data_IF_725321420534
#
_entry.id   IF_725321420534
#
_cell.length_a   1.000
_cell.length_b   1.000
_cell.length_c   1.000
_cell.angle_alpha   90.00
_cell.angle_beta   90.00
_cell.angle_gamma   90.00
#
_symmetry.space_group_name_H-M   'P 1'
#
loop_
_entity.id
_entity.type
_entity.pdbx_description
1 polymer ?
#
# COMPACT_ATOMS: atom_id res chain seq x y z
N UNK A 1 69.61 52.59 19.45
CA UNK A 1 68.42 52.20 18.98
C UNK A 1 68.51 50.48 18.89
N UNK A 2 68.12 49.48 19.49
CA UNK A 2 67.61 47.93 19.43
C UNK A 2 66.39 47.79 19.35
N UNK A 3 66.18 46.82 18.41
CA UNK A 3 65.31 47.06 17.83
C UNK A 3 64.10 45.23 18.22
N UNK A 4 63.22 46.44 18.36
CA UNK A 4 62.37 45.42 18.90
C UNK A 4 61.73 44.09 17.98
N UNK A 5 61.84 43.03 17.77
CA UNK A 5 61.61 41.89 17.43
C UNK A 5 60.00 41.99 18.05
N UNK A 6 58.72 41.59 17.15
CA UNK A 6 57.32 41.31 17.68
C UNK A 6 57.44 39.56 17.87
N UNK A 7 56.78 39.25 18.76
CA UNK A 7 57.11 37.77 20.06
C UNK A 7 55.89 37.12 18.98
N UNK A 8 56.53 35.93 18.21
CA UNK A 8 55.39 35.45 17.55
C UNK A 8 54.29 34.54 18.22
N UNK A 9 53.08 35.02 18.12
CA UNK A 9 52.08 33.94 19.23
C UNK A 9 51.71 32.68 18.38
N UNK A 10 52.80 31.95 18.77
CA UNK A 10 52.49 30.56 18.25
C UNK A 10 51.48 29.83 18.91
N UNK A 11 49.97 30.62 19.09
CA UNK A 11 48.69 29.92 20.22
C UNK A 11 47.75 29.95 19.14
N UNK A 12 47.51 29.82 18.00
CA UNK A 12 46.45 29.30 17.54
C UNK A 12 46.00 28.16 17.14
N UNK A 13 47.11 27.14 17.42
CA UNK A 13 46.23 25.71 17.05
C UNK A 13 46.77 24.85 18.17
N UNK A 14 46.43 25.49 19.80
CA UNK A 14 46.12 24.76 20.98
C UNK A 14 45.13 23.81 20.75
N UNK A 15 45.41 22.65 20.60
CA UNK A 15 44.45 21.37 20.62
C UNK A 15 43.63 21.52 21.78
N UNK A 16 42.17 21.54 22.14
CA UNK A 16 41.62 21.33 23.24
C UNK A 16 42.00 19.96 24.28
N UNK A 17 42.36 19.94 25.49
CA UNK A 17 42.90 18.61 26.33
C UNK A 17 41.05 17.59 26.17
N UNK A 18 40.63 17.41 24.98
CA UNK A 18 39.53 16.49 24.71
C UNK A 18 38.77 16.70 23.36
N UNK A 19 40.10 17.02 22.35
CA UNK A 19 39.39 16.93 21.25
C UNK A 19 39.50 15.22 20.24
N UNK A 20 38.28 15.36 19.91
CA UNK A 20 37.69 14.20 19.15
C UNK A 20 38.95 13.68 18.00
N UNK A 21 39.05 12.51 18.48
CA UNK A 21 40.42 11.72 17.16
C UNK A 21 39.77 11.95 16.12
N UNK A 22 40.65 12.23 15.42
CA UNK A 22 40.10 12.15 13.82
C UNK A 22 39.53 11.47 13.13
N UNK A 23 40.09 9.72 13.56
CA UNK A 23 39.43 8.70 13.54
C UNK A 23 37.88 8.51 13.59
N UNK A 24 37.49 8.98 14.98
CA UNK A 24 36.12 9.60 15.34
C UNK A 24 35.42 10.05 14.68
N UNK A 25 35.56 11.29 14.64
CA UNK A 25 35.05 11.97 13.40
C UNK A 25 34.92 11.28 11.82
N UNK A 26 36.15 10.32 11.50
CA UNK A 26 35.85 10.40 10.48
C UNK A 26 35.47 9.13 10.12
N UNK A 27 34.86 7.79 11.54
CA UNK A 27 33.74 7.40 11.26
C UNK A 27 32.73 7.41 11.76
N UNK A 28 31.97 8.89 12.44
CA UNK A 28 31.05 9.34 12.14
C UNK A 28 30.53 9.91 10.98
N UNK A 29 31.21 10.74 10.32
CA UNK A 29 31.27 11.09 8.79
C UNK A 29 31.21 9.85 7.86
N UNK A 30 31.51 8.69 7.97
CA UNK A 30 31.21 7.49 7.15
C UNK A 30 30.02 6.68 7.69
N UNK A 31 29.44 6.62 8.65
CA UNK A 31 28.54 5.50 9.03
C UNK A 31 27.08 6.17 8.08
N UNK A 32 27.03 8.08 7.72
CA UNK A 32 25.39 8.01 7.37
C UNK A 32 25.77 7.87 5.58
N UNK A 33 27.14 7.61 5.01
CA UNK A 33 27.53 7.20 3.87
C UNK A 33 28.13 5.73 3.66
N UNK A 34 27.77 4.66 4.52
CA UNK A 34 27.47 3.38 4.26
C UNK A 34 28.97 3.31 4.20
N UNK A 35 29.61 3.63 5.02
CA UNK A 35 31.11 3.10 5.10
C UNK A 35 31.01 3.17 6.81
N UNK A 36 31.05 1.62 7.10
CA UNK A 36 31.06 0.90 8.33
C UNK A 36 32.47 1.26 9.61
N UNK A 37 33.44 0.97 8.58
CA UNK A 37 34.69 1.23 9.03
C UNK A 37 36.08 1.43 8.50
N UNK A 38 36.84 2.52 8.88
CA UNK A 38 37.98 3.34 8.02
C UNK A 38 38.95 2.10 8.21
N UNK A 39 39.79 1.88 7.47
CA UNK A 39 41.00 1.09 8.00
C UNK A 39 42.40 1.90 8.64
N UNK A 40 43.00 1.31 9.21
CA UNK A 40 43.99 2.02 9.88
C UNK A 40 45.08 3.10 9.12
N UNK A 41 45.03 2.05 7.53
CA UNK A 41 45.79 2.87 6.61
C UNK A 41 44.89 4.32 5.92
N UNK A 42 43.81 3.75 5.95
CA UNK A 42 43.07 5.24 5.46
C UNK A 42 42.87 6.18 6.43
N UNK A 43 42.68 6.04 7.63
CA UNK A 43 42.99 7.12 8.63
C UNK A 43 44.34 8.05 8.46
N UNK A 44 45.18 7.38 7.93
CA UNK A 44 46.58 7.85 8.58
C UNK A 44 46.40 8.51 7.10
N UNK A 45 46.21 8.14 6.01
CA UNK A 45 46.15 8.84 4.64
C UNK A 45 44.96 10.45 4.25
N UNK A 46 44.14 9.82 5.09
CA UNK A 46 42.59 10.74 5.63
C UNK A 46 43.66 12.19 6.06
N UNK A 47 44.32 11.69 7.57
CA UNK A 47 44.69 12.69 8.32
C UNK A 47 46.09 13.67 8.00
N UNK A 48 46.67 13.18 6.81
CA UNK A 48 48.02 13.30 5.77
C UNK A 48 47.43 14.59 5.17
N UNK A 49 46.39 14.28 4.19
CA UNK A 49 46.05 14.74 3.26
C UNK A 49 45.02 16.12 3.65
N UNK A 50 43.84 16.12 4.83
CA UNK A 50 43.22 17.50 5.30
C UNK A 50 43.60 18.44 5.38
N UNK A 51 45.32 18.42 6.24
CA UNK A 51 45.71 19.66 6.04
C UNK A 51 46.25 20.73 4.39
N UNK A 52 46.86 19.94 3.55
CA UNK A 52 47.13 20.19 3.04
C UNK A 52 46.00 20.17 2.01
N UNK A 53 44.74 19.56 1.71
CA UNK A 53 43.53 20.49 1.45
C UNK A 53 43.01 21.60 1.86
N UNK A 54 42.87 21.71 2.91
CA UNK A 54 42.28 23.18 3.69
C UNK A 54 43.70 24.05 3.16
N UNK A 55 44.96 24.10 3.24
CA UNK A 55 45.93 24.95 2.57
C UNK A 55 45.54 25.53 1.22
N UNK A 56 45.53 24.42 0.57
CA UNK A 56 44.77 25.04 -1.07
C UNK A 56 43.78 25.76 -1.25
N UNK A 57 42.47 25.01 -0.16
CA UNK A 57 41.61 25.78 -0.02
C UNK A 57 41.68 27.49 0.29
N UNK A 58 42.62 27.51 1.41
CA UNK A 58 42.91 29.05 1.37
C UNK A 58 43.28 29.69 0.36
N UNK A 59 44.68 28.97 -0.46
CA UNK A 59 45.72 29.86 -1.50
C UNK A 59 44.54 29.84 -2.62
N UNK A 60 42.99 29.36 -3.41
CA UNK A 60 42.19 29.29 -3.62
C UNK A 60 41.65 30.51 -3.19
N UNK A 61 40.81 30.79 -2.45
CA UNK A 61 40.22 31.83 -1.37
C UNK A 61 40.86 32.93 -1.38
N UNK A 62 42.14 33.24 -1.20
CA UNK A 62 43.41 34.12 -1.43
C UNK A 62 43.32 34.94 -2.83
N UNK A 63 43.47 33.94 -4.10
CA UNK A 63 43.48 34.48 -5.23
C UNK A 63 42.17 34.93 -5.84
N UNK A 64 41.21 34.14 -5.56
CA UNK A 64 39.50 34.87 -5.72
C UNK A 64 39.88 36.38 -5.30
N UNK A 65 39.54 36.42 -4.04
CA UNK A 65 39.73 37.92 -3.29
C UNK A 65 40.42 39.01 -3.98
N UNK A 66 42.34 38.47 -4.80
CA UNK A 66 42.55 39.13 -5.01
C UNK A 66 41.75 39.37 -7.05
N UNK A 67 40.94 38.82 -7.19
CA UNK A 67 40.25 39.84 -8.36
C UNK A 67 40.12 38.10 -9.63
N UNK A 68 41.22 37.42 -8.90
CA UNK A 68 41.47 36.15 -10.02
C UNK A 68 40.34 34.80 -9.53
N UNK A 69 39.32 34.90 -10.94
CA UNK A 69 38.32 33.83 -10.84
C UNK A 69 38.44 32.55 -11.51
N UNK A 70 39.75 32.64 -12.44
CA UNK A 70 40.21 31.21 -13.56
C UNK A 70 40.39 30.02 -12.61
N UNK A 71 39.37 28.88 -13.56
CA UNK A 71 39.12 27.61 -12.97
C UNK A 71 40.23 26.99 -12.37
N UNK A 72 40.18 26.44 -11.31
CA UNK A 72 40.98 25.70 -10.29
C UNK A 72 41.52 24.40 -10.98
N UNK A 73 42.89 24.26 -11.13
CA UNK A 73 43.57 23.49 -11.99
C UNK A 73 43.78 21.90 -11.53
N UNK A 74 43.61 22.22 -10.13
CA UNK A 74 43.66 21.29 -9.26
C UNK A 74 42.08 20.08 -9.38
N UNK A 75 40.99 21.04 -9.53
CA UNK A 75 39.38 20.39 -9.75
C UNK A 75 39.61 19.51 -10.64
N UNK A 76 40.48 19.34 -11.83
CA UNK A 76 40.95 18.24 -12.91
C UNK A 76 41.61 17.14 -12.66
N UNK A 77 42.19 17.39 -11.24
CA UNK A 77 42.68 15.78 -10.71
C UNK A 77 41.37 14.78 -9.93
N UNK A 78 40.59 15.25 -9.66
CA UNK A 78 39.58 14.94 -8.57
C UNK A 78 38.79 13.95 -9.71
N UNK A 79 38.49 12.43 -9.54
CA UNK A 79 37.54 12.75 -10.05
C UNK A 79 35.76 13.17 -10.42
N UNK A 80 35.11 13.44 -11.01
CA UNK A 80 33.23 13.78 -11.11
C UNK A 80 33.12 13.42 -10.39
N UNK A 81 32.14 14.23 -9.25
CA UNK A 81 31.72 14.08 -8.04
C UNK A 81 30.16 13.17 -8.98
N UNK A 82 30.28 11.59 -8.42
CA UNK A 82 28.73 11.16 -9.16
C UNK A 82 28.00 11.44 -7.56
N UNK A 83 26.72 12.16 -7.54
CA UNK A 83 26.17 11.91 -6.74
C UNK A 83 25.57 10.49 -6.39
N UNK A 84 26.11 9.22 -5.47
CA UNK A 84 25.39 8.06 -5.23
C UNK A 84 23.95 8.53 -5.69
N UNK A 85 23.44 7.35 -6.39
CA UNK A 85 21.87 7.47 -7.33
C UNK A 85 21.58 7.75 -5.66
N UNK A 86 20.62 8.97 -5.84
CA UNK A 86 19.54 8.70 -4.15
C UNK A 86 18.47 8.17 -5.16
N UNK A 87 18.02 6.62 -4.89
CA UNK A 87 17.29 6.39 -5.42
C UNK A 87 15.83 6.51 -4.92
N UNK A 88 15.15 7.77 -5.47
CA UNK A 88 14.23 8.15 -5.52
C UNK A 88 13.27 7.11 -6.56
N UNK A 89 13.58 5.96 -7.33
CA UNK A 89 12.44 4.99 -8.04
C UNK A 89 12.32 3.58 -6.29
N UNK A 90 11.68 3.62 -5.64
CA UNK A 90 11.68 2.59 -4.98
C UNK A 90 11.78 1.45 -6.19
N UNK A 91 12.90 0.45 -5.70
CA UNK A 91 13.17 -0.50 -6.27
C UNK A 91 12.20 -1.39 -5.84
N UNK A 92 11.13 -1.82 -7.01
CA UNK A 92 10.69 -2.78 -7.73
C UNK A 92 9.48 -3.62 -6.73
N UNK A 93 9.04 -3.43 -5.31
CA UNK A 93 8.34 -3.60 -3.93
C UNK A 93 7.79 -5.02 -4.65
N UNK A 94 7.98 -5.79 -4.51
CA UNK A 94 7.47 -7.20 -4.56
C UNK A 94 6.05 -6.91 -5.30
N UNK A 95 6.03 -7.52 -6.55
CA UNK A 95 4.62 -6.52 -6.91
C UNK A 95 3.16 -7.56 -6.00
N UNK A 96 2.79 -6.70 -5.11
CA UNK A 96 1.52 -6.94 -4.40
C UNK A 96 0.57 -7.12 -4.60
N UNK A 97 -0.04 -8.60 -5.25
CA UNK A 97 -0.81 -8.79 -6.18
C UNK A 97 -2.13 -8.40 -5.50
N UNK A 98 -3.34 -7.36 -6.05
CA UNK A 98 -4.49 -7.57 -5.23
C UNK A 98 -5.30 -9.13 -4.92
N UNK A 99 -4.94 -10.22 -5.79
CA UNK A 99 -5.51 -11.54 -4.89
C UNK A 99 -4.40 -12.32 -4.36
N UNK A 100 -3.13 -11.87 -3.70
CA UNK A 100 -2.30 -12.08 -2.87
C UNK A 100 -2.77 -11.56 -1.71
N UNK A 101 -3.05 -10.12 -1.96
CA UNK A 101 -3.49 -9.22 -0.63
C UNK A 101 -4.98 -10.05 0.51
N UNK A 102 -5.79 -9.79 -0.74
CA UNK A 102 -6.76 -10.81 -0.39
C UNK A 102 -6.90 -11.93 0.70
N UNK A 103 -6.04 -13.30 -0.34
CA UNK A 103 -5.42 -14.33 0.60
C UNK A 103 -5.13 -14.70 1.72
N UNK A 104 -3.62 -13.35 1.71
CA UNK A 104 -3.00 -13.21 3.08
C UNK A 104 -3.95 -12.30 4.13
N UNK A 105 -4.61 -11.61 3.72
CA UNK A 105 -5.96 -10.87 4.40
C UNK A 105 -7.19 -11.99 5.42
N UNK A 106 -6.95 -12.88 4.28
CA UNK A 106 -7.85 -14.57 4.54
C UNK A 106 -7.42 -15.22 5.92
N UNK A 107 -6.00 -15.22 5.57
CA UNK A 107 -5.16 -16.02 6.79
C UNK A 107 -5.56 -15.66 7.91
N UNK A 108 -5.58 -14.31 8.01
CA UNK A 108 -6.17 -13.47 9.51
C UNK A 108 -7.17 -13.41 9.99
N UNK A 109 -8.12 -13.37 8.69
CA UNK A 109 -9.49 -13.39 9.20
C UNK A 109 -10.17 -14.62 9.78
N UNK A 110 -9.84 -15.65 8.79
CA UNK A 110 -10.01 -16.81 9.00
C UNK A 110 -9.72 -17.35 10.43
N UNK A 111 -8.62 -17.50 11.70
CA UNK A 111 -8.11 -17.48 12.72
C UNK A 111 -8.76 -16.31 13.47
N UNK A 112 -9.71 -14.82 12.86
CA UNK A 112 -11.10 -14.99 13.86
C UNK A 112 -11.99 -15.52 13.80
N UNK A 113 -12.10 -16.35 13.21
CA UNK A 113 -13.50 -17.02 12.82
C UNK A 113 -13.83 -16.47 12.16
N UNK A 114 -13.92 -15.80 11.04
CA UNK A 114 -15.12 -14.84 10.00
C UNK A 114 -15.55 -15.99 9.06
N UNK A 115 -16.89 -15.65 8.76
CA UNK A 115 -17.63 -16.80 7.69
C UNK A 115 -16.77 -16.82 6.49
N UNK A 116 -16.80 -17.83 5.99
CA UNK A 116 -16.33 -18.23 4.69
C UNK A 116 -16.96 -17.63 3.22
N UNK A 117 -18.25 -17.15 3.57
CA UNK A 117 -19.31 -16.26 2.24
C UNK A 117 -19.02 -15.03 2.36
N UNK A 118 -18.24 -14.53 3.81
CA UNK A 118 -17.54 -13.11 3.57
C UNK A 118 -16.24 -13.15 2.67
N UNK A 119 -15.48 -14.18 2.68
CA UNK A 119 -14.49 -14.60 1.68
C UNK A 119 -14.61 -14.48 0.39
N UNK A 120 -16.16 -15.48 0.09
CA UNK A 120 -16.01 -15.67 -1.45
C UNK A 120 -16.48 -14.38 -2.36
N UNK A 121 -17.41 -13.28 -0.98
CA UNK A 121 -17.63 -11.95 -1.41
C UNK A 121 -16.73 -11.27 -2.19
N UNK A 122 -15.90 -11.00 -1.02
CA UNK A 122 -14.63 -10.24 -1.04
C UNK A 122 -13.48 -10.90 -2.32
N UNK A 123 -13.77 -11.99 -2.51
CA UNK A 123 -12.90 -12.42 -3.61
C UNK A 123 -13.25 -12.40 -4.58
N UNK A 124 -15.05 -12.61 -4.96
CA UNK A 124 -15.44 -11.90 -6.30
C UNK A 124 -15.34 -10.39 -6.20
N UNK A 125 -15.20 -9.70 -5.56
CA UNK A 125 -15.38 -8.44 -5.76
C UNK A 125 -14.13 -7.59 -6.29
N UNK A 126 -12.53 -8.50 -5.60
CA UNK A 126 -11.52 -8.26 -5.92
C UNK A 126 -11.02 -8.93 -6.89
N UNK A 127 -12.04 -9.69 -7.73
CA UNK A 127 -11.43 -10.19 -9.29
C UNK A 127 -12.10 -9.20 -10.18
N UNK A 128 -13.39 -8.85 -9.78
CA UNK A 128 -14.02 -8.11 -10.80
C UNK A 128 -13.46 -7.08 -10.82
N UNK A 129 -12.35 -6.04 -9.30
CA UNK A 129 -11.71 -5.00 -9.98
C UNK A 129 -10.63 -5.37 -10.56
N UNK A 130 -9.48 -6.29 -10.63
CA UNK A 130 -8.46 -7.16 -11.16
C UNK A 130 -9.05 -6.89 -12.59
N UNK A 131 -9.72 -7.27 -13.01
CA UNK A 131 -11.05 -7.33 -14.12
C UNK A 131 -10.78 -6.26 -15.08
N UNK A 132 -11.39 -4.77 -13.72
CA UNK A 132 -11.71 -3.71 -14.91
C UNK A 132 -10.38 -2.94 -15.07
N UNK A 133 -9.35 -3.48 -13.96
CA UNK A 133 -7.89 -2.27 -14.09
C UNK A 133 -7.29 -3.21 -15.32
N UNK A 134 -7.53 -4.14 -15.14
CA UNK A 134 -6.50 -5.10 -16.25
C UNK A 134 -5.27 -4.99 -15.97
N UNK A 135 -5.19 -5.13 -14.55
CA UNK A 135 -3.62 -5.31 -14.11
C UNK A 135 -4.25 -5.72 -12.21
N UNK A 136 -3.12 -6.45 -11.68
CA UNK A 136 -3.32 -7.11 -10.15
C UNK A 136 -2.04 -6.48 -9.64
N UNK A 137 -2.07 -5.41 -9.79
CA UNK A 137 -0.91 -4.76 -8.74
C UNK A 137 -1.56 -3.48 -7.56
N UNK A 138 -1.59 -4.33 -6.61
CA UNK A 138 -1.91 -3.34 -5.58
C UNK A 138 -1.68 -2.07 -5.60
N UNK A 139 -0.09 -2.16 -5.57
CA UNK A 139 0.41 -0.56 -5.18
C UNK A 139 0.27 0.75 -6.55
N UNK A 140 0.17 0.00 -7.59
CA UNK A 140 -0.49 1.10 -8.46
C UNK A 140 -2.18 1.81 -8.50
N UNK A 141 -2.57 0.61 -7.75
CA UNK A 141 -4.58 1.76 -7.29
C UNK A 141 -4.17 2.94 -7.01
N UNK A 142 -5.08 3.67 -7.61
CA UNK A 142 -5.13 5.45 -7.16
C UNK A 142 -6.43 5.37 -6.81
N UNK A 143 -6.46 6.14 -6.10
CA UNK A 143 -8.67 6.65 -5.23
C UNK A 143 -9.24 6.69 -6.32
N UNK A 144 -8.71 7.45 -7.61
CA UNK A 144 -9.65 7.80 -8.71
C UNK A 144 -9.95 6.62 -9.44
N UNK A 145 -8.88 5.45 -9.64
CA UNK A 145 -9.67 4.09 -10.20
C UNK A 145 -10.59 3.50 -9.10
N UNK A 146 -10.81 3.48 -7.83
CA UNK A 146 -11.44 3.16 -7.20
C UNK A 146 -13.51 3.70 -7.18
N UNK A 147 -12.92 5.63 -7.52
CA UNK A 147 -14.11 6.03 -8.36
C UNK A 147 -14.57 5.79 -9.59
N UNK A 148 -13.37 5.08 -10.60
CA UNK A 148 -13.60 4.69 -12.26
C UNK A 148 -14.74 3.54 -11.56
N UNK A 149 -14.00 2.55 -11.03
CA UNK A 149 -15.22 1.55 -10.88
C UNK A 149 -16.07 1.62 -10.30
N UNK A 150 -16.13 2.50 -9.45
CA UNK A 150 -17.51 2.52 -8.67
C UNK A 150 -18.70 3.12 -9.68
N UNK A 151 -18.56 3.66 -10.34
CA UNK A 151 -19.41 4.17 -11.64
C UNK A 151 -19.44 3.62 -12.81
N UNK A 152 -18.23 2.95 -13.36
CA UNK A 152 -18.43 1.71 -14.25
C UNK A 152 -19.68 0.53 -13.69
N UNK A 153 -19.76 0.23 -12.62
CA UNK A 153 -20.43 -0.28 -11.10
C UNK A 153 -22.01 -0.34 -11.38
N UNK A 154 -22.22 1.43 -11.08
CA UNK A 154 -23.99 1.79 -11.47
C UNK A 154 -24.05 2.14 -12.94
N UNK A 155 -23.25 1.85 -14.02
CA UNK A 155 -23.46 1.96 -15.23
C UNK A 155 -23.57 0.79 -15.92
N UNK A 156 -23.27 -0.29 -15.52
CA UNK A 156 -23.27 -1.58 -16.60
C UNK A 156 -23.86 -2.97 -15.60
N UNK A 157 -24.99 -3.25 -16.73
CA UNK A 157 -26.25 -3.89 -16.50
C UNK A 157 -25.31 -5.79 -15.61
N UNK A 158 -25.71 -5.75 -14.78
CA UNK A 158 -25.42 -7.09 -14.29
C UNK A 158 -25.94 -8.64 -15.27
N UNK A 159 -25.11 -8.92 -16.29
CA UNK A 159 -25.39 -10.07 -17.08
C UNK A 159 -26.26 -11.17 -16.43
N UNK A 160 -26.48 -11.28 -15.02
CA UNK A 160 -27.54 -12.26 -14.85
C UNK A 160 -29.16 -11.50 -14.70
N UNK A 161 -28.93 -10.36 -14.27
CA UNK A 161 -30.25 -9.83 -14.03
C UNK A 161 -30.54 -8.73 -14.80
N UNK A 162 -29.94 -8.41 -15.61
CA UNK A 162 -30.32 -7.24 -16.84
C UNK A 162 -30.36 -5.81 -16.42
N UNK A 163 -30.34 -5.58 -14.65
CA UNK A 163 -30.13 -4.18 -14.47
C UNK A 163 -28.83 -3.91 -14.07
N UNK A 164 -28.97 -2.67 -13.52
CA UNK A 164 -27.47 -2.05 -12.94
C UNK A 164 -27.61 -2.21 -11.58
N UNK A 165 -26.20 -2.50 -10.89
CA UNK A 165 -26.16 -2.93 -9.51
C UNK A 165 -26.66 -1.38 -8.74
N UNK A 166 -27.44 -2.09 -7.74
CA UNK A 166 -27.90 -1.11 -6.63
C UNK A 166 -26.78 -0.17 -6.45
N UNK A 167 -26.99 0.91 -5.76
CA UNK A 167 -25.85 2.04 -5.08
C UNK A 167 -25.76 1.62 -3.45
N UNK A 168 -26.80 1.08 -3.32
CA UNK A 168 -27.18 0.04 -2.04
C UNK A 168 -26.18 -1.07 -1.83
N UNK A 169 -26.00 -1.95 -2.92
CA UNK A 169 -25.17 -3.03 -2.93
C UNK A 169 -23.76 -2.60 -3.21
N UNK A 170 -23.52 -1.63 -4.37
CA UNK A 170 -22.15 -1.23 -3.99
C UNK A 170 -21.33 -0.26 -2.83
N UNK A 171 -22.27 -0.07 -2.15
CA UNK A 171 -21.94 0.70 -0.92
C UNK A 171 -21.76 -0.48 -0.06
N UNK A 172 -22.40 -1.26 0.23
CA UNK A 172 -22.44 -2.47 1.11
C UNK A 172 -21.40 -4.00 0.96
N UNK A 173 -21.55 -4.02 0.04
CA UNK A 173 -20.62 -4.94 -0.41
C UNK A 173 -18.89 -4.96 -1.20
N UNK A 174 -19.37 -3.59 -2.00
CA UNK A 174 -17.92 -3.24 -3.14
C UNK A 174 -16.62 -2.37 -2.18
N UNK A 175 -17.58 -1.41 -1.64
CA UNK A 175 -16.68 -0.60 -1.17
C UNK A 175 -16.11 -1.06 0.30
N UNK A 176 -16.93 -1.95 1.20
CA UNK A 176 -16.98 -2.19 2.51
C UNK A 176 -15.68 -3.57 2.15
N UNK A 177 -15.88 -4.10 1.03
CA UNK A 177 -14.19 -4.94 0.84
C UNK A 177 -13.34 -4.27 0.67
N UNK A 178 -13.43 -3.15 -0.41
CA UNK A 178 -12.29 -2.78 -0.52
C UNK A 178 -11.31 -1.78 0.92
N UNK A 179 -12.44 -1.32 1.42
CA UNK A 179 -11.81 -0.45 3.10
C UNK A 179 -11.40 -1.35 3.78
N UNK A 180 -12.04 -2.41 4.00
CA UNK A 180 -12.01 -3.71 4.95
C UNK A 180 -10.12 -4.05 4.35
N UNK A 181 -9.81 -4.38 3.16
CA UNK A 181 -8.59 -5.43 2.85
C UNK A 181 -7.70 -4.07 2.87
N UNK A 182 -7.85 -2.72 2.22
CA UNK A 182 -6.83 -1.69 2.20
C UNK A 182 -6.15 -1.08 3.19
N UNK A 183 -7.42 -1.72 4.86
CA UNK A 183 -6.93 -0.88 5.43
C UNK A 183 -6.01 -1.82 6.39
N UNK A 184 -6.50 -3.02 6.26
CA UNK A 184 -5.29 -4.50 6.88
C UNK A 184 -4.17 -4.24 6.11
N UNK A 185 -4.32 -3.51 4.61
CA UNK A 185 -2.83 -4.24 3.89
C UNK A 185 -2.02 -3.16 4.60
N UNK A 186 -2.65 -1.61 5.08
CA UNK A 186 -1.79 -0.54 5.66
C UNK A 186 -1.40 -1.02 6.88
N UNK A 187 -2.39 -1.35 8.09
CA UNK A 187 -1.74 -1.86 9.14
C UNK A 187 -0.82 -2.72 9.07
N UNK A 188 -0.63 -3.53 8.13
CA UNK A 188 0.11 -4.63 8.17
C UNK A 188 1.45 -4.15 6.71
N UNK A 189 1.76 -2.60 6.73
CA UNK A 189 2.78 -2.26 6.35
C UNK A 189 2.90 -2.85 4.63
N UNK A 190 2.34 -3.36 3.49
CA UNK A 190 2.03 -4.16 2.93
C UNK A 190 1.67 -2.86 1.66
N UNK A 191 1.11 -1.71 1.79
CA UNK A 191 0.91 -0.67 1.49
C UNK A 191 0.91 1.04 2.11
N UNK A 192 1.50 2.09 1.70
CA UNK A 192 1.74 2.76 2.42
C UNK A 192 0.34 3.91 2.70
N UNK A 193 -0.39 3.68 1.73
CA UNK A 193 -2.01 4.38 1.99
C UNK A 193 -3.03 3.54 1.32
N UNK A 194 -4.24 3.70 1.92
CA UNK A 194 -5.49 3.23 1.52
C UNK A 194 -5.93 3.99 0.38
N UNK A 195 -6.36 3.57 -0.86
CA UNK A 195 -6.81 4.26 -1.55
C UNK A 195 -8.65 4.12 -2.12
N UNK A 196 -8.41 3.90 -1.03
CA UNK A 196 -10.45 3.81 -0.63
C UNK A 196 -11.25 4.68 0.21
N UNK A 197 -10.00 5.37 1.36
CA UNK A 197 -10.16 6.30 1.77
C UNK A 197 -11.45 7.16 1.41
N UNK A 198 -12.58 7.47 2.73
CA UNK A 198 -13.28 8.73 2.04
C UNK A 198 -14.47 8.08 0.57
N UNK A 199 -13.47 7.35 0.21
CA UNK A 199 -14.82 7.01 -0.66
C UNK A 199 -15.90 6.57 -0.42
N UNK A 200 -17.04 7.06 -0.62
CA UNK A 200 -18.43 6.92 -0.59
C UNK A 200 -19.78 7.13 -1.04
N UNK A 201 -20.96 6.24 -1.06
CA UNK A 201 -21.99 7.09 -1.62
C UNK A 201 -22.87 7.33 -0.53
N UNK A 202 -23.01 8.52 -0.94
CA UNK A 202 -24.78 9.24 -0.50
C UNK A 202 -25.91 8.34 -0.83
N UNK A 203 -26.66 7.57 -0.12
CA UNK A 203 -27.67 7.01 -0.65
C UNK A 203 -29.10 7.91 -0.15
N UNK A 204 -29.93 8.20 -0.80
CA UNK A 204 -31.17 8.73 -0.28
C UNK A 204 -31.88 7.58 0.33
N UNK A 205 -32.61 8.10 1.34
CA UNK A 205 -33.82 7.34 1.69
C UNK A 205 -34.89 6.63 0.81
N UNK A 206 -34.55 5.41 1.33
CA UNK A 206 -35.74 4.73 0.07
C UNK A 206 -36.99 4.79 0.64
N UNK A 207 -37.97 5.32 -0.05
CA UNK A 207 -39.13 5.25 0.83
C UNK A 207 -39.95 3.84 0.94
N UNK A 208 -40.29 3.54 2.04
CA UNK A 208 -41.19 2.85 2.73
C UNK A 208 -42.30 2.37 2.06
N UNK A 209 -42.47 1.16 1.15
CA UNK A 209 -44.04 1.17 -0.14
C UNK A 209 -44.78 0.89 0.64
N UNK A 210 -44.64 -0.32 1.97
CA UNK A 210 -45.00 -1.01 2.88
C UNK A 210 -44.50 -1.33 3.73
N UNK A 211 -45.37 -1.77 4.79
CA UNK A 211 -44.58 -2.41 6.07
C UNK A 211 -43.89 -3.90 5.87
N UNK A 212 -43.09 -4.68 6.59
CA UNK A 212 -42.12 -5.55 6.08
C UNK A 212 -42.98 -6.67 6.60
N UNK A 213 -43.91 -6.49 7.79
CA UNK A 213 -44.64 -7.63 8.15
C UNK A 213 -45.73 -7.69 7.17
N UNK A 214 -46.50 -8.96 6.94
CA UNK A 214 -48.01 -9.51 6.63
C UNK A 214 -49.23 -8.25 7.81
N UNK A 215 -50.25 -8.00 7.00
CA UNK A 215 -50.52 -8.01 7.63
C UNK A 215 -52.09 -9.17 8.17
N UNK A 216 -52.65 -8.90 9.11
CA UNK A 216 -53.29 -10.41 9.67
C UNK A 216 -54.40 -10.72 8.74
N UNK A 217 -54.75 -9.54 8.06
CA UNK A 217 -55.22 -9.84 6.84
C UNK A 217 -55.12 -10.90 5.59
N UNK A 218 -53.98 -10.58 5.51
CA UNK A 218 -53.01 -11.30 4.22
C UNK A 218 -52.21 -12.38 4.73
N UNK A 219 -52.09 -12.36 6.04
CA UNK A 219 -51.30 -13.72 6.90
C UNK A 219 -53.20 -14.81 6.62
N UNK A 220 -54.25 -14.58 6.61
CA UNK A 220 -55.21 -15.27 7.48
C UNK A 220 -55.18 -15.93 5.80
N UNK A 221 -55.78 -14.99 4.78
CA UNK A 221 -55.66 -14.91 3.27
C UNK A 221 -54.87 -16.22 2.87
N UNK A 222 -53.23 -15.99 2.85
CA UNK A 222 -52.08 -17.09 2.74
C UNK A 222 -52.33 -17.99 3.10
N UNK A 223 -52.83 -18.34 4.49
CA UNK A 223 -52.85 -19.58 4.95
C UNK A 223 -54.11 -20.40 4.58
N UNK A 224 -55.42 -19.66 4.32
CA UNK A 224 -56.61 -20.09 3.73
C UNK A 224 -56.28 -20.32 2.56
N UNK A 225 -55.81 -19.67 1.76
CA UNK A 225 -55.06 -20.55 0.51
C UNK A 225 -54.31 -21.51 0.43
N UNK A 226 -53.14 -21.53 0.91
CA UNK A 226 -52.33 -22.69 1.69
C UNK A 226 -53.40 -24.38 1.61
N UNK A 227 -53.98 -24.14 2.52
CA UNK A 227 -55.34 -24.90 3.10
C UNK A 227 -55.99 -25.45 1.87
N UNK A 228 -56.36 -24.41 1.09
CA UNK A 228 -57.30 -24.78 -0.21
C UNK A 228 -56.08 -25.97 -0.91
N UNK A 229 -55.37 -25.43 -1.34
CA UNK A 229 -54.27 -26.05 -2.35
C UNK A 229 -53.83 -27.47 -1.30
N UNK A 230 -53.84 -27.46 -0.13
CA UNK A 230 -53.60 -28.83 0.12
C UNK A 230 -55.32 -30.33 0.39
N UNK A 231 -56.14 -29.35 0.25
CA UNK A 231 -57.63 -30.23 0.09
C UNK A 231 -57.90 -30.74 -1.28
N UNK A 232 -57.29 -29.25 -2.04
CA UNK A 232 -57.62 -30.34 -3.20
C UNK A 232 -56.34 -31.42 -3.82
N UNK A 233 -56.93 -32.55 -3.71
CA UNK A 233 -56.24 -33.68 -4.21
C UNK A 233 -55.27 -33.55 -5.20
N UNK A 234 -53.60 -33.23 -5.05
CA UNK A 234 -52.82 -33.53 -5.46
C UNK A 234 -51.72 -34.61 -5.44
N UNK A 235 -51.91 -35.58 -6.04
CA UNK A 235 -50.53 -36.82 -5.84
C UNK A 235 -49.15 -35.72 -6.03
N UNK A 236 -48.47 -36.32 -4.80
CA UNK A 236 -47.28 -36.02 -4.35
C UNK A 236 -46.51 -35.50 -6.13
N UNK A 237 -46.51 -35.23 -6.68
CA UNK A 237 -45.39 -34.73 -7.63
C UNK A 237 -44.29 -34.04 -7.21
N UNK A 238 -43.48 -34.75 -6.61
CA UNK A 238 -42.28 -34.18 -5.92
C UNK A 238 -41.37 -33.43 -7.26
N UNK A 239 -41.87 -33.49 -8.77
CA UNK A 239 -41.06 -32.79 -9.32
C UNK A 239 -41.58 -31.02 -9.42
N UNK A 240 -42.16 -30.38 -9.36
CA UNK A 240 -42.16 -28.96 -9.25
C UNK A 240 -41.19 -28.29 -8.14
N UNK A 241 -41.12 -28.58 -7.05
CA UNK A 241 -40.15 -28.25 -6.16
C UNK A 241 -38.40 -28.77 -6.66
N UNK A 242 -38.40 -30.10 -7.09
CA UNK A 242 -37.13 -30.31 -7.76
C UNK A 242 -36.67 -29.99 -8.95
N UNK A 243 -38.00 -29.29 -10.04
CA UNK A 243 -37.09 -28.73 -11.32
C UNK A 243 -36.87 -26.98 -11.17
N UNK A 244 -37.23 -26.55 -10.05
CA UNK A 244 -36.69 -25.27 -9.80
C UNK A 244 -35.40 -25.11 -8.38
N UNK A 245 -34.97 -26.41 -8.19
CA UNK A 245 -33.45 -26.38 -7.18
C UNK A 245 -33.14 -27.85 -7.62
N UNK A 246 -33.11 -28.48 -8.83
CA UNK A 246 -32.30 -29.44 -9.01
C UNK A 246 -31.02 -29.77 -9.02
N UNK A 247 -30.30 -28.33 -9.53
CA UNK A 247 -28.86 -28.58 -9.60
C UNK A 247 -28.05 -28.97 -8.84
N UNK A 248 -28.57 -28.61 -7.41
CA UNK A 248 -27.60 -28.50 -5.80
C UNK A 248 -27.74 -29.59 -5.17
N UNK A 249 -28.24 -31.21 -5.36
CA UNK A 249 -28.34 -32.35 -4.71
C UNK A 249 -27.94 -33.43 -5.18
N UNK A 250 -26.97 -33.43 -6.67
CA UNK A 250 -26.54 -35.41 -7.16
C UNK A 250 -25.33 -35.02 -7.45
N UNK A 251 -24.37 -33.99 -6.65
CA UNK A 251 -22.64 -34.57 -6.83
C UNK A 251 -21.71 -34.67 -5.26
N UNK A 252 -22.93 -35.19 -4.35
CA UNK A 252 -22.55 -35.68 -2.94
C UNK A 252 -23.63 -36.38 -2.48
N UNK A 253 -23.53 -37.90 -2.54
CA UNK A 253 -22.49 -38.99 -2.43
C UNK A 253 -22.65 -40.56 -2.97
N UNK A 254 -21.20 -40.61 -4.23
CA UNK A 254 -20.63 -41.73 -4.52
C UNK A 254 -20.09 -42.39 -3.03
N UNK A 255 -20.66 -43.51 -2.45
CA UNK A 255 -20.21 -44.33 -1.88
C UNK A 255 -20.28 -45.77 -1.94
N UNK A 256 -19.22 -46.43 -2.28
CA UNK A 256 -18.93 -47.71 -2.81
C UNK A 256 -18.50 -48.84 -1.50
N UNK A 257 -19.18 -49.58 -0.86
CA UNK A 257 -18.97 -50.57 0.08
C UNK A 257 -19.28 -51.81 -0.12
N UNK A 258 -18.27 -52.28 -0.87
CA UNK A 258 -18.27 -53.93 -0.98
C UNK A 258 -16.60 -54.34 -1.49
#
# INVERSE_FOLDING_TARGET
>A
MPSRHPKTQQHFFSQPPGGQKLGQLAERMGRPKGIPCLSKGSIAQITARIPQAVAEGMKTGARKLAGDYSPDAKLSGYPLWESSPQTSTPAPTAKVSLMGLVALWWNEANAVGKSESTRESYTNTFKAFSAFLKHDDAARVTPEDVVAYKDHRLTTPNPKTGKPVSAKTVKASDLTAFKSVFDWAVANRKLPSNPATGIGLKLGKKVKVRERDFTEAEARALVTAANEVLVGKTKPNQTRFCQTLGPLALCLHGCPSR
#
